data_IF_180639433746
#
_entry.id   IF_180639433746
#
_cell.length_a   1.000
_cell.length_b   1.000
_cell.length_c   1.000
_cell.angle_alpha   90.00
_cell.angle_beta   90.00
_cell.angle_gamma   90.00
#
_symmetry.space_group_name_H-M   'P 1'
#
loop_
_entity.id
_entity.type
_entity.pdbx_description
1 polymer ?
#
# COMPACT_ATOMS: atom_id res chain seq x y z
N UNK A 1 -4.09 -6.86 -3.73
CA UNK A 1 -5.04 -7.77 -3.54
C UNK A 1 -6.16 -7.50 -4.24
N UNK A 2 -6.66 -9.12 -4.88
CA UNK A 2 -8.15 -8.47 -5.92
C UNK A 2 -8.86 -9.25 -4.87
N UNK A 3 -10.70 -7.83 -5.71
CA UNK A 3 -11.71 -8.18 -4.41
C UNK A 3 -12.03 -9.53 -4.90
N UNK A 4 -12.20 -10.08 -5.99
CA UNK A 4 -12.70 -11.47 -5.98
C UNK A 4 -12.19 -12.98 -5.02
N UNK A 5 -11.00 -12.14 -4.34
CA UNK A 5 -9.77 -13.11 -3.96
C UNK A 5 -10.76 -13.60 -2.17
N UNK A 6 -10.82 -15.10 -1.86
CA UNK A 6 -11.22 -15.97 -0.74
C UNK A 6 -10.41 -15.43 0.47
N UNK A 7 -11.30 -15.13 1.36
CA UNK A 7 -10.87 -14.95 3.26
C UNK A 7 -9.11 -15.81 3.16
N UNK A 8 -9.09 -16.78 3.21
CA UNK A 8 -7.74 -17.56 2.92
C UNK A 8 -6.88 -17.53 1.95
N UNK A 9 -7.12 -16.48 1.11
CA UNK A 9 -6.03 -16.27 0.23
C UNK A 9 -5.06 -14.80 0.81
N UNK A 10 -6.26 -13.89 1.21
CA UNK A 10 -6.35 -12.75 1.54
C UNK A 10 -5.07 -12.80 3.18
N UNK A 11 -5.05 -13.79 3.65
CA UNK A 11 -4.72 -13.95 5.23
C UNK A 11 -3.24 -14.48 4.83
N UNK A 12 -3.03 -15.57 3.68
CA UNK A 12 -1.94 -16.01 3.13
C UNK A 12 -1.22 -14.93 2.60
N UNK A 13 -1.49 -13.62 1.94
CA UNK A 13 -0.92 -13.08 1.66
C UNK A 13 -0.67 -11.87 2.85
N UNK A 14 -1.15 -11.28 3.39
CA UNK A 14 -1.06 -10.76 4.13
C UNK A 14 0.47 -11.37 5.28
N UNK A 15 0.33 -12.24 5.63
CA UNK A 15 0.89 -13.02 6.54
C UNK A 15 2.30 -13.34 5.62
N UNK A 16 2.40 -13.51 3.99
CA UNK A 16 3.72 -13.37 3.37
C UNK A 16 4.31 -12.08 3.81
N UNK A 17 3.46 -10.88 3.40
CA UNK A 17 4.39 -9.34 4.08
C UNK A 17 4.83 -9.10 5.34
N UNK A 18 3.92 -9.77 5.97
CA UNK A 18 4.40 -9.73 7.34
C UNK A 18 5.96 -10.49 7.57
N UNK A 19 6.12 -11.57 7.01
CA UNK A 19 7.24 -12.68 7.74
C UNK A 19 8.21 -11.95 6.93
N UNK A 20 8.10 -11.28 5.16
CA UNK A 20 8.83 -10.48 4.34
C UNK A 20 9.22 -11.30 3.47
N UNK A 21 8.50 -12.60 3.38
CA UNK A 21 8.41 -13.42 1.84
C UNK A 21 8.35 -13.19 0.78
N UNK A 22 7.94 -11.35 0.26
CA UNK A 22 7.45 -11.00 -0.60
C UNK A 22 7.98 -9.66 -0.89
N UNK A 23 8.99 -9.62 -2.09
CA UNK A 23 10.11 -8.45 -2.31
C UNK A 23 8.96 -7.24 -2.87
N UNK A 24 8.62 -7.60 -3.43
CA UNK A 24 7.41 -6.54 -4.64
C UNK A 24 5.80 -6.66 -4.35
N UNK A 25 5.30 -5.46 -3.79
CA UNK A 25 3.98 -5.31 -3.83
C UNK A 25 2.97 -4.53 -5.01
N UNK A 26 2.17 -4.85 -5.45
CA UNK A 26 1.24 -4.53 -6.00
C UNK A 26 -0.14 -4.11 -4.89
N UNK A 27 -0.34 -3.20 -4.42
CA UNK A 27 -1.06 -2.45 -3.31
C UNK A 27 -2.41 -1.46 -3.78
N UNK A 28 -3.48 -2.08 -3.86
CA UNK A 28 -4.27 -0.76 -4.03
C UNK A 28 -4.85 0.12 -2.67
N UNK A 29 -5.30 1.58 -2.69
CA UNK A 29 -5.51 2.22 -1.83
C UNK A 29 -5.91 1.29 -0.61
N UNK A 30 -6.73 0.46 -0.45
CA UNK A 30 -6.75 -0.19 1.17
C UNK A 30 -6.02 -1.22 1.47
N UNK A 31 -4.54 -1.88 0.41
CA UNK A 31 -3.67 -2.42 1.36
C UNK A 31 -2.27 -2.04 1.78
N UNK A 32 -2.70 -0.38 1.48
CA UNK A 32 -1.14 0.37 2.14
C UNK A 32 -1.23 0.07 3.69
N UNK A 33 -2.04 -0.57 4.05
CA UNK A 33 -2.36 -0.50 5.71
C UNK A 33 -1.90 -1.97 6.26
N UNK A 34 -0.96 -2.38 5.65
CA UNK A 34 -0.27 -3.50 5.78
C UNK A 34 0.53 -3.41 7.05
N UNK A 35 0.91 -4.34 7.55
CA UNK A 35 2.39 -4.92 8.40
C UNK A 35 3.29 -5.32 7.75
N UNK A 36 4.45 -4.36 7.18
CA UNK A 36 5.25 -4.68 6.50
C UNK A 36 6.75 -4.61 7.35
N UNK A 37 7.40 -5.83 7.22
CA UNK A 37 8.68 -5.99 7.92
C UNK A 37 9.33 -5.19 7.85
N UNK A 38 9.55 -5.06 6.36
CA UNK A 38 10.88 -4.32 6.10
C UNK A 38 10.65 -3.01 4.65
N UNK A 39 10.28 -2.55 4.93
CA UNK A 39 9.53 -1.82 3.60
C UNK A 39 10.57 -0.83 3.16
N UNK A 40 11.35 -0.53 1.77
CA UNK A 40 12.58 0.16 1.95
C UNK A 40 11.79 1.21 0.90
N UNK A 41 11.22 1.05 0.22
CA UNK A 41 10.92 1.90 -1.02
C UNK A 41 9.54 1.48 -1.31
N UNK A 42 8.52 2.86 -1.27
CA UNK A 42 6.94 3.18 -2.20
C UNK A 42 7.35 4.02 -3.46
N UNK A 43 6.67 3.07 -4.34
CA UNK A 43 6.76 4.00 -5.60
C UNK A 43 4.76 4.36 -5.71
N UNK A 44 4.82 5.38 -5.78
CA UNK A 44 3.38 6.29 -5.99
C UNK A 44 3.22 6.48 -7.78
N UNK A 45 2.37 5.58 -8.74
CA UNK A 45 2.15 6.00 -9.85
C UNK A 45 1.04 6.78 -9.68
N UNK A 46 1.07 7.74 -10.71
CA UNK A 46 -0.07 8.33 -11.19
C UNK A 46 -0.72 9.15 -9.96
N UNK A 47 -0.36 10.08 -8.87
CA UNK A 47 -1.41 10.37 -8.43
C UNK A 47 -2.30 11.14 -8.35
N UNK A 48 -2.35 11.44 -9.69
CA UNK A 48 -3.71 12.67 -10.03
C UNK A 48 -5.02 11.92 -9.81
N UNK A 49 -4.97 10.77 -10.16
CA UNK A 49 -5.94 10.06 -9.96
C UNK A 49 -7.19 10.11 -8.91
N UNK A 50 -8.32 10.56 -9.63
CA UNK A 50 -9.26 10.63 -8.55
C UNK A 50 -9.58 9.58 -7.77
N UNK A 51 -9.32 7.96 -7.84
CA UNK A 51 -9.49 7.21 -7.10
C UNK A 51 -8.42 7.16 -5.94
N UNK A 52 -7.48 7.86 -5.81
CA UNK A 52 -6.77 7.82 -4.72
C UNK A 52 -7.37 8.68 -3.35
N UNK A 53 -7.79 9.63 -3.01
CA UNK A 53 -8.66 9.80 -2.72
C UNK A 53 -9.98 8.56 -2.45
N UNK A 54 -10.00 8.35 -0.62
CA UNK A 54 -10.91 7.48 -0.49
C UNK A 54 -12.05 8.19 0.15
N UNK A 55 -13.29 8.10 -0.25
CA UNK A 55 -14.33 9.29 -0.19
C UNK A 55 -15.38 8.49 1.13
N UNK A 56 -15.06 6.88 1.17
CA UNK A 56 -15.55 6.36 2.33
C UNK A 56 -15.31 6.32 3.85
N UNK A 57 -15.72 6.41 4.60
CA UNK A 57 -15.38 6.42 6.67
C UNK A 57 -14.09 5.27 6.47
N UNK A 58 -12.83 5.51 6.88
CA UNK A 58 -12.16 6.71 7.06
C UNK A 58 -11.69 7.40 5.83
N UNK A 59 -12.01 8.81 5.71
CA UNK A 59 -11.48 9.49 4.76
C UNK A 59 -10.52 9.94 4.77
N UNK A 60 -9.45 9.17 3.88
CA UNK A 60 -8.01 9.22 3.54
C UNK A 60 -7.25 9.72 2.08
N UNK A 61 -7.12 10.46 2.04
CA UNK A 61 -5.66 10.32 0.63
C UNK A 61 -4.48 10.03 0.38
N UNK A 62 -4.54 9.27 -0.14
CA UNK A 62 -3.40 8.05 -0.38
C UNK A 62 -1.95 8.53 -0.18
N UNK A 63 -1.55 9.52 -0.83
CA UNK A 63 -0.82 10.36 -1.03
C UNK A 63 -0.08 11.02 0.42
N UNK A 64 -1.10 11.16 1.34
CA UNK A 64 -0.98 11.78 2.82
C UNK A 64 -0.44 10.12 3.30
N UNK A 65 -0.86 9.58 3.04
CA UNK A 65 -0.84 8.24 4.10
C UNK A 65 0.80 7.69 3.40
N UNK A 66 0.78 7.72 2.49
CA UNK A 66 2.21 7.39 1.66
C UNK A 66 3.15 8.03 2.10
N UNK A 67 3.53 9.32 2.31
CA UNK A 67 4.26 10.13 3.05
C UNK A 67 4.46 10.06 4.57
N UNK A 68 3.48 9.42 5.03
CA UNK A 68 3.41 9.12 6.71
C UNK A 68 4.17 7.63 7.09
N UNK A 69 3.96 6.81 6.13
CA UNK A 69 4.37 5.70 5.44
C UNK A 69 6.11 5.47 5.76
N UNK A 70 6.31 6.71 4.48
CA UNK A 70 7.52 6.67 4.22
C UNK A 70 8.59 7.23 5.60
N UNK A 71 8.21 8.07 6.48
CA UNK A 71 8.86 8.45 7.70
C UNK A 71 8.90 7.19 8.66
N UNK A 72 7.71 6.45 9.07
CA UNK A 72 7.49 5.51 9.82
C UNK A 72 8.68 4.57 9.15
N UNK A 73 8.88 4.40 8.53
CA UNK A 73 9.69 2.81 7.61
C UNK A 73 11.04 3.32 7.24
N UNK A 74 10.94 4.65 7.28
CA UNK A 74 12.42 5.17 6.78
C UNK A 74 12.53 4.96 5.47
N UNK A 75 11.21 4.68 4.51
CA UNK A 75 11.48 4.09 2.96
C UNK A 75 11.26 5.57 2.23
N UNK A 76 11.94 5.35 1.18
CA UNK A 76 11.86 6.17 0.29
C UNK A 76 10.92 6.24 -0.65
N UNK A 77 10.51 7.47 -0.55
CA UNK A 77 8.93 7.45 -1.60
C UNK A 77 9.25 8.19 -3.20
N UNK A 78 8.95 7.50 -4.37
CA UNK A 78 8.82 8.41 -5.27
C UNK A 78 7.88 8.32 -5.91
N UNK A 79 7.77 9.65 -6.46
CA UNK A 79 6.45 9.47 -7.57
C UNK A 79 6.80 9.47 -8.93
N UNK A 80 6.00 8.59 -9.71
CA UNK A 80 5.81 8.86 -11.00
C UNK A 80 4.95 8.86 -11.57
N UNK A 81 4.74 9.82 -12.46
CA UNK A 81 3.59 10.06 -13.59
C UNK A 81 3.99 9.59 -14.56
N UNK A 82 3.17 9.22 -15.60
CA UNK A 82 2.60 8.95 -16.74
C UNK A 82 1.86 10.03 -17.40
#
# INVERSE_FOLDING_TARGET
MHSKQTQNQKDKHRRSIKTGNTNVIFASPSEIFQDFKDLRKIIFIDPHKWYYANQQDPRFKVGAVLEEMGKIYSAGLEIVNN
#
